data_IF_876826970909
#
_entry.id   IF_876826970909
#
_cell.length_a   1.000
_cell.length_b   1.000
_cell.length_c   1.000
_cell.angle_alpha   90.00
_cell.angle_beta   90.00
_cell.angle_gamma   90.00
#
_symmetry.space_group_name_H-M   'P 1'
#
loop_
_entity.id
_entity.type
_entity.pdbx_description
1 polymer ?
#
# COMPACT_ATOMS: atom_id res chain seq x y z
N UNK A 1 0.54 9.33 53.57
CA UNK A 1 -0.82 8.83 53.19
C UNK A 1 -0.78 9.13 51.32
N UNK A 2 -1.10 8.07 50.81
CA UNK A 2 -1.27 7.97 49.71
C UNK A 2 -2.45 8.44 49.35
N UNK A 3 -2.24 9.64 48.27
CA UNK A 3 -3.49 10.28 47.41
C UNK A 3 -4.50 9.27 46.87
N UNK A 4 -5.74 9.16 47.02
CA UNK A 4 -6.56 7.94 46.52
C UNK A 4 -6.87 8.86 45.12
N UNK A 5 -6.11 10.05 44.71
CA UNK A 5 -6.63 10.36 43.37
C UNK A 5 -5.99 10.08 42.09
N UNK A 6 -4.52 9.34 42.72
CA UNK A 6 -3.32 8.80 41.88
C UNK A 6 -3.69 7.41 41.08
N UNK A 7 -4.56 6.77 41.93
CA UNK A 7 -4.68 5.32 41.14
C UNK A 7 -5.77 5.70 40.05
N UNK A 8 -6.55 6.64 39.94
CA UNK A 8 -7.52 7.12 39.19
C UNK A 8 -6.59 7.64 37.80
N UNK A 9 -6.12 8.52 37.98
CA UNK A 9 -5.38 8.59 36.76
C UNK A 9 -4.69 7.56 35.77
N UNK A 10 -3.72 6.81 37.21
CA UNK A 10 -3.38 5.56 36.78
C UNK A 10 -4.23 4.71 35.62
N UNK A 11 -5.51 4.47 36.38
CA UNK A 11 -6.02 3.22 35.88
C UNK A 11 -6.53 4.26 34.71
N UNK A 12 -7.17 5.40 34.64
CA UNK A 12 -7.24 5.97 33.01
C UNK A 12 -6.08 5.49 31.87
N UNK A 13 -4.88 6.29 32.10
CA UNK A 13 -3.85 6.23 31.66
C UNK A 13 -3.46 4.44 31.06
N UNK A 14 -3.88 3.58 31.77
CA UNK A 14 -3.68 2.05 31.68
C UNK A 14 -4.67 1.72 30.64
N UNK A 15 -5.92 2.24 30.53
CA UNK A 15 -6.93 2.34 30.03
C UNK A 15 -7.22 2.79 28.79
N UNK A 16 -6.64 3.98 28.81
CA UNK A 16 -5.93 4.42 27.10
C UNK A 16 -5.22 3.52 26.41
N UNK A 17 -3.99 3.49 26.86
CA UNK A 17 -2.82 2.57 26.40
C UNK A 17 -3.31 1.16 25.68
N UNK A 18 -3.78 0.71 26.95
CA UNK A 18 -4.93 -1.03 25.68
C UNK A 18 -5.68 -0.41 25.35
N UNK A 19 -6.70 0.27 25.42
CA UNK A 19 -7.53 0.77 23.88
C UNK A 19 -6.93 1.24 22.94
N UNK A 20 -5.88 2.09 22.43
CA UNK A 20 -5.03 2.47 21.39
C UNK A 20 -3.95 1.43 21.07
N UNK A 21 -3.77 0.20 22.25
CA UNK A 21 -3.27 -0.55 21.76
C UNK A 21 -4.00 -1.78 20.65
N UNK A 22 -5.13 -2.17 20.98
CA UNK A 22 -6.23 -2.55 20.51
C UNK A 22 -6.88 -2.31 19.06
N UNK A 23 -7.09 -0.98 18.88
CA UNK A 23 -7.50 -0.04 18.05
C UNK A 23 -6.08 -0.03 16.81
N UNK A 24 -4.46 -0.10 16.80
CA UNK A 24 -3.71 -0.41 16.16
C UNK A 24 -3.19 -1.76 15.66
N UNK A 25 -3.86 -3.03 16.77
CA UNK A 25 -3.56 -4.45 16.21
C UNK A 25 -4.82 -4.71 15.01
N UNK A 26 -6.01 -4.12 15.52
CA UNK A 26 -7.29 -4.34 14.67
C UNK A 26 -6.75 -3.51 13.23
N UNK A 27 -6.67 -2.22 13.48
CA UNK A 27 -5.85 -1.58 11.91
C UNK A 27 -5.23 -2.53 11.21
N UNK A 28 -3.93 -2.72 12.08
CA UNK A 28 -3.00 -3.52 11.45
C UNK A 28 -3.77 -4.84 10.35
N UNK A 29 -4.56 -5.58 11.11
CA UNK A 29 -5.28 -6.66 10.80
C UNK A 29 -6.17 -6.87 9.47
N UNK A 30 -6.67 -5.25 9.30
CA UNK A 30 -7.59 -4.72 8.52
C UNK A 30 -6.55 -4.60 7.50
N UNK A 31 -5.19 -3.90 7.49
CA UNK A 31 -4.57 -4.33 6.39
C UNK A 31 -4.14 -4.90 6.03
N UNK A 32 -3.58 -5.94 6.35
CA UNK A 32 -3.16 -7.32 5.95
C UNK A 32 -4.06 -7.79 5.11
N UNK A 33 -4.90 -7.93 5.25
CA UNK A 33 -6.48 -8.96 5.23
C UNK A 33 -6.50 -7.99 3.69
N UNK A 34 -6.82 -6.64 3.62
CA UNK A 34 -6.88 -5.91 2.20
C UNK A 34 -5.78 -6.25 1.33
N UNK A 35 -4.29 -6.65 1.64
CA UNK A 35 -3.27 -7.19 1.11
C UNK A 35 -3.29 -8.39 0.76
N UNK A 36 -3.99 -9.21 1.50
CA UNK A 36 -4.06 -10.56 1.07
C UNK A 36 -5.10 -10.64 -0.09
N UNK A 37 -6.19 -9.88 0.19
CA UNK A 37 -7.02 -10.10 -0.94
C UNK A 37 -6.62 -9.03 -2.24
N UNK A 38 -5.87 -8.24 -2.30
CA UNK A 38 -5.35 -7.82 -3.32
C UNK A 38 -4.32 -9.05 -4.08
N UNK A 39 -3.69 -9.77 -3.06
CA UNK A 39 -3.21 -11.04 -3.97
C UNK A 39 -3.36 -11.94 -4.58
N UNK A 40 -4.34 -12.06 -3.86
CA UNK A 40 -5.73 -13.29 -4.64
C UNK A 40 -5.88 -12.50 -5.64
N UNK A 41 -6.14 -11.40 -6.03
CA UNK A 41 -7.04 -10.93 -6.81
C UNK A 41 -5.71 -10.97 -8.57
N UNK A 42 -4.64 -10.76 -7.51
CA UNK A 42 -3.60 -10.35 -9.02
C UNK A 42 -2.63 -11.72 -9.11
N UNK A 43 -3.35 -12.74 -8.36
CA UNK A 43 -3.19 -14.31 -8.95
C UNK A 43 -4.20 -14.76 -9.73
N UNK A 44 -5.46 -14.23 -9.53
CA UNK A 44 -6.53 -14.37 -10.36
C UNK A 44 -6.39 -13.77 -11.44
N UNK A 45 -5.56 -12.95 -11.91
CA UNK A 45 -5.61 -12.08 -13.17
C UNK A 45 -3.77 -12.21 -13.77
N UNK A 46 -3.56 -13.41 -13.42
CA UNK A 46 -1.74 -13.47 -13.32
C UNK A 46 -2.07 -13.81 -15.15
N UNK A 47 -0.50 -13.33 -15.85
CA UNK A 47 -0.55 -13.97 -17.13
C UNK A 47 0.95 -13.77 -17.47
N UNK A 48 1.40 -14.96 -17.82
CA UNK A 48 2.95 -15.31 -17.78
C UNK A 48 3.36 -15.41 -18.55
N UNK A 49 2.68 -15.25 -19.73
CA UNK A 49 3.47 -14.29 -21.23
C UNK A 49 3.42 -13.43 -21.37
N UNK A 50 2.81 -12.36 -20.48
CA UNK A 50 3.23 -11.23 -20.37
C UNK A 50 4.32 -10.84 -19.43
N UNK A 51 4.70 -11.39 -18.00
CA UNK A 51 5.52 -11.30 -17.44
C UNK A 51 6.64 -11.77 -18.06
N UNK A 52 6.64 -12.62 -18.78
CA UNK A 52 8.23 -13.55 -18.96
C UNK A 52 8.66 -12.51 -20.37
N UNK A 53 7.16 -11.76 -21.04
CA UNK A 53 8.12 -10.81 -22.36
C UNK A 53 8.68 -9.12 -21.41
N UNK A 54 8.29 -9.37 -20.69
CA UNK A 54 8.69 -8.09 -19.37
C UNK A 54 10.29 -8.07 -19.03
N UNK A 55 10.81 -9.40 -18.45
CA UNK A 55 11.95 -9.76 -18.15
C UNK A 55 12.56 -10.05 -19.61
N UNK A 56 12.32 -10.33 -20.68
CA UNK A 56 13.43 -10.26 -21.92
C UNK A 56 13.38 -8.90 -21.81
N UNK A 57 12.61 -8.21 -22.02
CA UNK A 57 13.04 -6.95 -22.25
C UNK A 57 13.40 -5.53 -21.23
N UNK A 58 13.86 -6.44 -20.08
CA UNK A 58 14.92 -5.91 -19.28
C UNK A 58 13.77 -5.41 -17.79
N UNK A 59 12.80 -6.10 -17.92
CA UNK A 59 12.13 -5.52 -16.71
C UNK A 59 12.49 -6.45 -15.85
N UNK A 60 12.86 -6.72 -14.26
CA UNK A 60 13.18 -7.39 -13.75
C UNK A 60 12.86 -7.22 -12.04
N UNK A 61 11.44 -7.33 -11.96
CA UNK A 61 10.80 -7.15 -10.39
C UNK A 61 10.92 -8.64 -9.79
N UNK A 62 11.51 -8.56 -8.80
CA UNK A 62 11.21 -9.29 -7.83
C UNK A 62 9.94 -10.62 -8.23
N UNK A 63 9.14 -10.09 -8.09
CA UNK A 63 7.52 -10.84 -8.77
C UNK A 63 7.26 -10.34 -9.49
N UNK A 64 6.64 -10.62 -10.59
CA UNK A 64 5.65 -9.75 -11.62
C UNK A 64 4.71 -10.88 -12.20
N UNK A 65 3.20 -10.98 -12.09
CA UNK A 65 2.13 -11.41 -12.22
C UNK A 65 1.90 -11.46 -13.42
N UNK A 66 2.74 -10.19 -14.40
CA UNK A 66 1.94 -9.86 -15.35
C UNK A 66 0.53 -9.78 -15.40
N UNK A 67 -0.30 -8.85 -14.84
CA UNK A 67 -1.65 -8.47 -15.11
C UNK A 67 -0.73 -6.72 -15.84
N UNK A 68 -2.22 -6.75 -16.77
CA UNK A 68 -1.93 -5.57 -17.91
C UNK A 68 -2.49 -4.61 -16.91
N UNK A 69 -2.30 -3.11 -17.40
CA UNK A 69 -2.88 -2.17 -16.76
C UNK A 69 -4.44 -1.57 -16.85
N UNK A 70 -4.76 -2.27 -17.63
CA UNK A 70 -6.18 -1.88 -17.64
C UNK A 70 -7.19 -2.80 -17.00
N UNK A 71 -6.60 -3.92 -16.36
CA UNK A 71 -7.18 -5.13 -15.16
C UNK A 71 -6.44 -4.39 -13.96
N UNK A 72 -5.13 -3.40 -13.76
CA UNK A 72 -4.79 -3.46 -12.67
C UNK A 72 -5.76 -2.00 -12.17
N UNK A 73 -5.91 -0.91 -12.99
CA UNK A 73 -7.18 0.13 -12.85
C UNK A 73 -8.45 -0.62 -12.57
N UNK A 74 -9.03 -1.78 -13.24
CA UNK A 74 -10.23 -2.34 -12.00
C UNK A 74 -10.14 -2.45 -11.04
N UNK A 75 -8.80 -3.31 -10.74
CA UNK A 75 -8.67 -3.64 -9.24
C UNK A 75 -8.22 -2.40 -8.53
N UNK A 76 -7.57 -1.47 -8.76
CA UNK A 76 -7.94 -0.45 -8.29
C UNK A 76 -9.19 0.26 -7.87
N UNK A 77 -10.17 0.33 -9.08
CA UNK A 77 -11.33 0.81 -8.49
C UNK A 77 -12.31 0.21 -7.38
N UNK A 78 -11.64 -0.86 -6.88
CA UNK A 78 -12.28 -2.21 -6.34
C UNK A 78 -11.69 -2.14 -4.59
N UNK A 79 -10.59 -1.67 -4.68
CA UNK A 79 -10.03 -1.56 -3.30
C UNK A 79 -9.81 -0.18 -2.90
N UNK A 80 -9.66 0.01 -1.30
CA UNK A 80 -10.00 1.66 -0.97
C UNK A 80 -8.52 2.14 -0.69
N UNK A 81 -8.94 3.35 -1.35
CA UNK A 81 -7.43 4.81 -1.15
C UNK A 81 -7.76 5.10 -0.42
N UNK A 82 -6.83 4.52 0.39
CA UNK A 82 -6.01 5.05 1.79
C UNK A 82 -4.49 5.53 1.60
N UNK A 83 -4.12 6.48 2.32
CA UNK A 83 -2.54 6.65 2.58
C UNK A 83 -2.10 5.15 3.11
N UNK A 84 -2.45 4.75 3.79
CA UNK A 84 -1.77 3.54 4.36
C UNK A 84 -1.86 2.56 3.26
N UNK A 85 -2.74 2.13 3.07
CA UNK A 85 -2.85 0.85 2.31
C UNK A 85 -1.86 1.59 0.96
N UNK A 86 -1.44 2.29 0.46
CA UNK A 86 -1.36 2.63 -0.76
C UNK A 86 0.40 2.80 -0.51
N UNK A 87 0.85 3.67 0.59
CA UNK A 87 2.12 3.54 1.28
C UNK A 87 2.77 2.01 1.66
N UNK A 88 1.86 1.25 1.95
CA UNK A 88 2.34 -0.13 2.09
C UNK A 88 2.28 -0.72 0.80
N UNK A 89 1.61 -1.02 0.21
CA UNK A 89 1.89 -1.32 -1.29
C UNK A 89 2.93 -1.07 -1.99
N UNK A 90 3.56 0.32 -2.10
CA UNK A 90 4.25 0.77 -2.72
C UNK A 90 5.58 0.55 -2.19
N UNK A 91 5.88 -0.24 -0.85
CA UNK A 91 7.11 -1.00 -0.52
C UNK A 91 7.59 -2.03 -0.90
N UNK A 92 6.23 -2.88 -1.52
CA UNK A 92 6.42 -3.81 -1.63
C UNK A 92 7.40 -3.94 -2.96
N UNK A 93 7.99 -5.12 -3.65
CA UNK A 93 8.63 -5.53 -4.46
C UNK A 93 8.40 -6.10 -5.25
N UNK A 94 6.89 -6.25 -5.18
CA UNK A 94 6.06 -6.83 -6.67
C UNK A 94 5.39 -5.71 -7.52
N UNK A 95 5.47 -5.92 -8.91
CA UNK A 95 5.42 -4.70 -10.01
C UNK A 95 4.15 -4.11 -9.66
N UNK A 96 2.97 -5.01 -9.38
CA UNK A 96 1.68 -4.60 -9.94
C UNK A 96 1.10 -3.98 -8.40
N UNK A 97 1.68 -4.28 -7.14
CA UNK A 97 1.14 -3.65 -5.98
C UNK A 97 1.53 -2.27 -6.20
N UNK A 98 3.12 -2.11 -6.23
CA UNK A 98 3.39 -0.69 -6.86
C UNK A 98 2.86 0.12 -7.44
N UNK A 99 2.44 -0.43 -9.01
CA UNK A 99 1.24 -0.07 -9.96
C UNK A 99 0.36 0.63 -9.10
N UNK A 100 -0.34 -0.41 -8.37
CA UNK A 100 -1.78 -0.40 -7.31
C UNK A 100 -1.31 0.99 -5.96
N UNK A 101 -0.18 0.75 -5.85
CA UNK A 101 0.12 2.13 -5.09
C UNK A 101 -0.28 3.50 -5.56
N UNK A 102 0.24 3.46 -6.86
CA UNK A 102 0.09 5.26 -7.73
C UNK A 102 -0.78 5.12 -8.29
N UNK A 103 -1.91 3.94 -8.72
CA UNK A 103 -3.27 4.36 -8.72
C UNK A 103 -4.27 4.92 -7.58
N UNK A 104 -3.83 4.31 -6.28
CA UNK A 104 -4.51 4.61 -4.81
C UNK A 104 -4.48 5.14 -4.01
N UNK A 105 -3.28 6.05 -4.43
CA UNK A 105 -2.60 7.00 -2.74
C UNK A 105 -3.74 8.45 -3.70
N UNK A 106 -4.28 8.89 -2.35
CA UNK A 106 -5.34 9.98 -2.58
C UNK A 106 -4.31 10.93 -2.75
N UNK A 107 -4.76 12.18 -3.86
CA UNK A 107 -3.97 13.20 -3.95
C UNK A 107 -3.90 14.19 -3.45
N UNK A 108 -4.67 14.46 -2.07
CA UNK A 108 -4.52 15.22 -1.13
C UNK A 108 -3.15 14.88 -0.04
N UNK A 109 -3.20 13.72 -0.14
CA UNK A 109 -2.08 13.35 1.05
C UNK A 109 -0.67 13.00 0.00
N UNK A 110 -0.79 13.53 -1.32
CA UNK A 110 0.76 12.94 -1.91
C UNK A 110 1.50 14.17 -2.33
N UNK A 111 1.89 15.09 -0.94
CA UNK A 111 2.63 15.96 -0.97
C UNK A 111 4.09 16.16 -1.69
N UNK A 112 4.95 17.17 -1.79
CA UNK A 112 5.54 17.54 -2.63
C UNK A 112 7.24 16.07 -1.89
N UNK A 113 6.91 16.63 -0.63
CA UNK A 113 8.14 15.75 0.07
C UNK A 113 7.97 14.03 -0.01
N UNK A 114 6.98 13.12 -0.13
CA UNK A 114 6.37 12.14 -0.61
C UNK A 114 6.21 11.89 -2.17
N UNK A 115 6.26 12.99 -3.19
CA UNK A 115 6.51 12.77 -4.26
C UNK A 115 7.87 12.35 -4.36
N UNK A 116 8.85 13.61 -4.12
CA UNK A 116 10.34 13.31 -3.89
C UNK A 116 10.82 12.10 -3.65
N UNK A 117 10.48 11.44 -2.38
CA UNK A 117 10.81 10.43 -2.34
C UNK A 117 10.13 9.36 -2.88
N UNK A 118 8.89 9.12 -3.67
CA UNK A 118 8.75 8.28 -4.45
C UNK A 118 9.58 8.45 -6.18
N UNK A 119 9.51 9.39 -6.42
CA UNK A 119 10.60 9.59 -7.61
C UNK A 119 12.00 9.25 -7.32
N UNK A 120 12.71 9.19 -6.77
CA UNK A 120 13.72 8.81 -6.40
C UNK A 120 13.72 7.17 -5.99
N UNK A 121 12.69 6.58 -6.32
CA UNK A 121 12.49 5.14 -5.69
C UNK A 121 12.16 4.67 -7.25
N UNK A 122 11.89 5.35 -7.95
CA UNK A 122 11.15 4.99 -9.52
C UNK A 122 12.51 3.85 -10.19
N UNK A 123 12.34 2.75 -10.47
CA UNK A 123 13.09 1.78 -11.20
C UNK A 123 12.90 1.53 -12.73
N UNK A 124 11.94 1.74 -13.18
CA UNK A 124 11.01 1.45 -14.45
C UNK A 124 10.26 2.85 -15.47
N UNK A 125 10.31 2.85 -16.37
CA UNK A 125 9.55 4.12 -17.09
C UNK A 125 7.74 3.80 -16.45
N UNK A 126 7.56 2.60 -16.89
CA UNK A 126 5.81 2.03 -16.17
C UNK A 126 5.76 3.07 -14.90
N UNK A 127 6.18 2.78 -14.24
CA UNK A 127 6.30 3.04 -12.60
C UNK A 127 5.73 4.77 -12.97
N UNK A 128 6.78 5.73 -13.63
CA UNK A 128 6.55 7.05 -13.98
C UNK A 128 5.53 7.02 -14.47
N UNK A 129 5.11 6.33 -15.13
CA UNK A 129 4.12 7.11 -16.47
C UNK A 129 2.65 7.11 -15.61
N UNK A 130 2.56 5.55 -14.50
CA UNK A 130 1.34 5.47 -13.68
C UNK A 130 1.06 6.94 -12.79
N UNK A 131 2.35 6.92 -11.91
CA UNK A 131 2.73 8.21 -11.42
C UNK A 131 2.45 9.40 -11.69
N UNK A 132 2.61 10.02 -12.98
CA UNK A 132 2.31 11.38 -13.69
C UNK A 132 0.75 11.06 -14.02
N UNK A 133 0.21 10.02 -14.30
CA UNK A 133 -1.25 9.77 -15.02
C UNK A 133 -2.04 9.90 -13.68
N UNK A 134 -1.71 9.72 -12.57
CA UNK A 134 -2.69 9.39 -11.43
C UNK A 134 -2.61 10.34 -10.56
N UNK A 135 -1.10 10.75 -10.49
CA UNK A 135 -0.64 11.89 -8.93
C UNK A 135 -0.36 13.06 -9.06
N UNK A 136 0.56 13.40 -10.60
CA UNK A 136 0.83 14.32 -10.69
C UNK A 136 0.19 15.16 -11.92
#
# INVERSE_FOLDING_TARGET
>A
MENPHSWRRFRIFALFQFTTKTMMTEQNKELDDQIREIKRRLRAAMNGVLSGSMRQNGIDYRVNFGVDQPRLAEIAAEIPHTYTLAATLWKDNIREMRLLAAMTMPQEDFDEELAMLWVEQLRYAEEAQVLVLHLL
#
